data_IF_539072173101
#
_entry.id   IF_539072173101
#
_cell.length_a   1.000
_cell.length_b   1.000
_cell.length_c   1.000
_cell.angle_alpha   90.00
_cell.angle_beta   90.00
_cell.angle_gamma   90.00
#
_symmetry.space_group_name_H-M   'P 1'
#
loop_
_entity.id
_entity.type
_entity.pdbx_description
1 polymer ?
#
# COMPACT_ATOMS: atom_id res chain seq x y z
N UNK A 1 19.14 -5.60 -6.38
CA UNK A 1 18.09 -4.61 -6.78
C UNK A 1 16.59 -5.15 -6.50
N UNK A 2 16.81 -5.04 -4.82
CA UNK A 2 16.11 -5.49 -4.22
C UNK A 2 15.02 -4.62 -3.52
N UNK A 3 15.36 -3.32 -3.02
CA UNK A 3 15.13 -2.54 -2.07
C UNK A 3 13.70 -1.76 -2.14
N UNK A 4 13.20 -1.60 -3.74
CA UNK A 4 12.02 -0.70 -3.84
C UNK A 4 10.78 -1.24 -3.58
N UNK A 5 11.03 -2.72 -3.16
CA UNK A 5 10.07 -3.42 -2.61
C UNK A 5 9.32 -2.60 -0.98
N UNK A 6 10.56 -3.00 -0.49
CA UNK A 6 10.68 -3.28 0.91
C UNK A 6 10.11 -1.41 1.34
N UNK A 7 10.93 -0.80 0.73
CA UNK A 7 10.69 1.16 0.55
C UNK A 7 9.09 0.90 0.33
N UNK A 8 8.87 0.89 -0.44
CA UNK A 8 7.31 0.73 -0.73
C UNK A 8 6.52 0.50 0.11
N UNK A 9 6.83 -0.94 0.75
CA UNK A 9 5.77 -1.81 2.06
C UNK A 9 5.91 -0.84 2.98
N UNK A 10 7.37 -0.54 3.40
CA UNK A 10 7.19 0.57 4.82
C UNK A 10 6.76 1.49 4.51
N UNK A 11 6.64 2.75 3.19
CA UNK A 11 5.85 3.76 2.92
C UNK A 11 4.47 2.95 3.42
N UNK A 12 3.74 2.34 3.20
CA UNK A 12 2.74 1.52 3.38
C UNK A 12 2.20 2.02 4.86
N UNK A 13 2.96 0.69 5.19
CA UNK A 13 3.00 0.57 7.23
C UNK A 13 2.84 1.97 7.39
N UNK A 14 3.94 3.02 7.12
CA UNK A 14 4.42 3.92 8.08
C UNK A 14 3.11 5.07 7.93
N UNK A 15 2.30 4.80 6.74
CA UNK A 15 1.25 5.94 6.02
C UNK A 15 0.01 5.31 7.16
N UNK A 16 -0.14 4.03 6.97
CA UNK A 16 -1.23 3.43 7.79
C UNK A 16 -1.09 3.72 9.15
N UNK A 17 -0.08 3.69 10.09
CA UNK A 17 0.38 3.97 11.27
C UNK A 17 -0.24 5.49 11.29
N UNK A 18 0.83 6.41 10.63
CA UNK A 18 0.76 7.67 10.71
C UNK A 18 -0.78 8.08 10.81
N UNK A 19 -1.58 7.88 9.98
CA UNK A 19 -3.00 8.58 9.82
C UNK A 19 -4.10 7.11 10.38
N UNK A 20 -3.54 6.20 11.28
CA UNK A 20 -4.49 5.39 11.90
C UNK A 20 -5.70 4.56 11.07
N UNK A 21 -5.24 4.65 9.74
CA UNK A 21 -6.08 3.49 8.77
C UNK A 21 -5.71 2.03 9.02
N UNK A 22 -6.87 1.47 9.11
CA UNK A 22 -6.80 0.14 8.43
C UNK A 22 -6.75 -0.60 6.95
N UNK A 23 -6.26 -1.63 6.81
CA UNK A 23 -5.98 -2.34 5.30
C UNK A 23 -7.21 -2.08 4.45
N UNK A 24 -8.38 -2.42 5.51
CA UNK A 24 -9.44 -2.14 4.77
C UNK A 24 -9.51 -1.02 4.08
N UNK A 25 -9.46 0.38 5.00
CA UNK A 25 -9.92 1.75 4.44
C UNK A 25 -8.60 1.96 3.54
N UNK A 26 -8.23 1.74 3.04
CA UNK A 26 -7.12 1.87 1.86
C UNK A 26 -7.94 0.73 1.17
N UNK A 27 -7.96 -0.45 1.15
CA UNK A 27 -8.45 -1.38 0.40
C UNK A 27 -9.68 -0.95 -0.66
N UNK A 28 -10.89 -0.19 0.53
CA UNK A 28 -11.73 0.08 -0.59
C UNK A 28 -11.79 1.54 -1.04
N UNK A 29 -10.45 2.15 -0.76
CA UNK A 29 -10.47 3.36 -1.43
C UNK A 29 -9.25 3.11 -2.55
N UNK A 30 -8.80 2.16 -2.49
CA UNK A 30 -7.59 1.68 -3.81
C UNK A 30 -8.25 0.80 -5.07
N UNK A 31 -9.27 0.48 -4.22
CA UNK A 31 -9.92 -0.79 -5.26
C UNK A 31 -9.14 -1.87 -5.38
N UNK A 32 -8.25 -2.03 -3.98
CA UNK A 32 -7.52 -3.23 -3.57
C UNK A 32 -7.75 -4.14 -2.93
N UNK A 33 -7.69 -5.59 -2.96
CA UNK A 33 -8.26 -6.14 -1.78
C UNK A 33 -7.17 -6.35 -0.89
N UNK A 34 -7.37 -6.73 0.39
CA UNK A 34 -7.20 -6.26 2.24
C UNK A 34 -6.02 -7.14 1.39
N UNK A 35 -6.32 -8.64 1.41
CA UNK A 35 -5.03 -9.45 1.09
C UNK A 35 -3.79 -9.05 0.26
N UNK A 36 -4.42 -8.00 -1.14
CA UNK A 36 -2.92 -7.91 -1.75
C UNK A 36 -2.51 -6.97 -0.82
N UNK A 37 -2.88 -6.16 -0.39
CA UNK A 37 -2.14 -4.87 0.40
C UNK A 37 -1.05 -6.02 1.54
N UNK A 38 -2.06 -7.06 2.26
CA UNK A 38 -1.11 -7.15 3.46
C UNK A 38 -0.15 -8.65 2.72
N UNK A 39 -0.33 -8.80 1.78
CA UNK A 39 1.12 -9.58 0.51
C UNK A 39 1.56 -8.52 0.02
N UNK A 40 1.73 -7.18 -0.27
CA UNK A 40 2.78 -6.32 -0.62
C UNK A 40 3.36 -5.61 0.53
N UNK A 41 2.84 -5.24 1.86
CA UNK A 41 3.49 -4.97 3.15
C UNK A 41 4.48 -6.55 3.58
N UNK A 42 3.87 -7.10 3.02
CA UNK A 42 4.81 -8.68 3.36
C UNK A 42 5.79 -8.98 2.55
N UNK A 43 5.95 -8.52 1.44
CA UNK A 43 6.52 -8.58 0.41
C UNK A 43 6.16 -9.98 -0.20
N UNK A 44 5.23 -10.46 -0.29
CA UNK A 44 4.89 -11.78 -0.70
C UNK A 44 4.33 -11.84 -2.13
N UNK A 45 3.99 -10.51 -2.20
CA UNK A 45 3.66 -10.34 -4.02
C UNK A 45 4.24 -9.44 -4.25
N UNK A 46 4.73 -8.81 -5.68
CA UNK A 46 5.25 -7.69 -6.20
C UNK A 46 3.61 -7.04 -6.87
N UNK A 47 3.06 -5.43 -6.36
CA UNK A 47 2.11 -5.05 -6.81
C UNK A 47 2.54 -4.65 -8.08
N UNK A 48 1.53 -4.92 -8.75
CA UNK A 48 1.35 -4.32 -10.52
C UNK A 48 1.61 -2.89 -10.48
N UNK A 49 1.77 -2.68 -11.30
CA UNK A 49 1.72 -0.79 -11.97
C UNK A 49 0.71 -0.17 -11.46
N UNK A 50 -0.33 -1.15 -11.59
CA UNK A 50 -1.43 0.17 -11.36
C UNK A 50 -1.92 -0.25 -9.91
N UNK A 51 -1.88 -0.88 -9.04
CA UNK A 51 -1.65 -1.12 -7.63
C UNK A 51 -0.61 -0.06 -6.94
N UNK A 52 0.60 0.38 -7.36
CA UNK A 52 1.46 0.83 -7.17
C UNK A 52 1.03 2.57 -7.18
N UNK A 53 0.39 2.49 -8.07
CA UNK A 53 -0.27 4.04 -8.97
C UNK A 53 -1.39 4.60 -7.86
N UNK A 54 -2.54 3.17 -7.60
CA UNK A 54 -3.32 3.77 -7.52
C UNK A 54 -2.77 3.99 -5.49
N UNK A 55 -2.46 3.06 -4.96
CA UNK A 55 -2.00 3.52 -3.62
C UNK A 55 -1.51 4.49 -3.23
N UNK A 56 0.26 4.52 -4.44
CA UNK A 56 0.73 6.33 -4.13
C UNK A 56 -0.43 7.39 -4.25
N UNK A 57 -1.38 7.22 -5.30
CA UNK A 57 -2.32 8.56 -5.51
C UNK A 57 -3.46 9.03 -4.40
N UNK A 58 -3.72 7.21 -3.94
CA UNK A 58 -4.11 7.27 -2.66
C UNK A 58 -3.45 8.15 -1.27
N UNK A 59 -2.30 7.93 -1.14
CA UNK A 59 -1.35 8.54 0.36
C UNK A 59 -1.08 10.11 -0.21
N UNK A 60 -1.32 9.89 -1.30
CA UNK A 60 -0.89 11.90 -1.74
C UNK A 60 -1.68 12.63 -2.01
N UNK A 61 -3.35 12.05 -2.43
CA UNK A 61 -4.38 13.13 -2.30
C UNK A 61 -5.03 12.53 -0.33
N UNK A 62 -4.58 12.05 0.57
CA UNK A 62 -5.18 11.34 1.35
C UNK A 62 -4.58 12.72 2.41
N UNK A 63 -5.56 13.91 2.89
CA UNK A 63 -4.86 15.01 3.49
C UNK A 63 -5.43 14.95 5.23
#
# INVERSE_FOLDING_TARGET
MSNELSDFAEQIIQFEKKKHLADNDIAFSTQISVEQIHNIKSMKTQPTKDEVNALTKFMRNYK
#
